data_IF_599944882573
#
_entry.id   IF_599944882573
#
_cell.length_a   1.000
_cell.length_b   1.000
_cell.length_c   1.000
_cell.angle_alpha   90.00
_cell.angle_beta   90.00
_cell.angle_gamma   90.00
#
_symmetry.space_group_name_H-M   'P 1'
#
loop_
_entity.id
_entity.type
_entity.pdbx_description
1 polymer ?
#
# COMPACT_ATOMS: atom_id res chain seq x y z
N UNK A 1 -5.82 -6.82 -13.77
CA UNK A 1 -6.09 -6.16 -12.31
C UNK A 1 -5.89 -4.48 -12.88
N UNK A 2 -6.45 -3.69 -11.60
CA UNK A 2 -6.45 -2.00 -11.95
C UNK A 2 -6.55 -1.43 -10.77
N UNK A 3 -6.03 -0.90 -10.02
CA UNK A 3 -5.74 -0.03 -9.20
C UNK A 3 -6.86 0.79 -8.88
N UNK A 4 -7.80 0.99 -7.78
CA UNK A 4 -8.80 1.84 -7.57
C UNK A 4 -8.54 2.96 -6.49
N UNK A 5 -7.82 2.33 -5.01
CA UNK A 5 -7.51 3.22 -4.43
C UNK A 5 -6.08 2.93 -3.91
N UNK A 6 -5.25 4.15 -3.38
CA UNK A 6 -4.27 4.05 -2.41
C UNK A 6 -4.11 4.21 -1.12
N UNK A 7 -4.17 4.06 0.03
CA UNK A 7 -3.98 4.87 1.36
C UNK A 7 -2.46 4.44 1.46
N UNK A 8 -1.78 5.59 2.17
CA UNK A 8 -0.02 5.43 3.07
C UNK A 8 -0.79 6.21 4.72
N UNK A 9 0.22 5.52 5.45
CA UNK A 9 0.45 6.46 6.37
C UNK A 9 1.89 5.95 6.72
N UNK A 10 2.92 6.71 6.95
CA UNK A 10 4.04 6.83 7.72
C UNK A 10 4.96 5.86 6.84
N UNK A 11 4.86 6.20 5.41
CA UNK A 11 5.58 5.43 4.14
C UNK A 11 6.34 6.55 3.45
N UNK A 12 7.94 6.48 4.23
CA UNK A 12 9.05 7.45 3.54
C UNK A 12 8.84 8.80 3.81
N UNK A 13 8.37 9.38 2.74
CA UNK A 13 8.22 10.91 3.04
C UNK A 13 6.79 11.11 2.74
N UNK A 14 5.46 10.13 2.97
CA UNK A 14 4.60 10.48 2.85
C UNK A 14 3.82 10.04 4.84
N UNK A 15 3.59 10.88 5.19
CA UNK A 15 3.22 10.44 6.71
C UNK A 15 1.61 10.28 6.36
N UNK A 16 1.27 10.64 5.39
CA UNK A 16 -0.34 10.30 5.18
C UNK A 16 -0.54 10.49 3.71
N UNK A 17 -1.11 9.76 2.83
CA UNK A 17 -1.94 9.75 1.25
C UNK A 17 -2.73 8.82 1.36
N UNK A 18 -4.06 9.54 0.85
CA UNK A 18 -5.07 8.69 0.05
C UNK A 18 -4.99 9.49 -1.49
N UNK A 19 -5.04 8.53 -2.07
CA UNK A 19 -5.65 8.55 -3.54
C UNK A 19 -6.83 7.79 -4.27
N UNK A 20 -7.27 8.35 -4.82
CA UNK A 20 -7.78 9.87 -5.11
C UNK A 20 -7.86 10.27 -3.55
N UNK A 21 -8.43 11.51 -3.43
CA UNK A 21 -8.76 12.46 -1.97
C UNK A 21 -10.40 11.42 -1.96
N UNK A 22 -10.67 11.75 -0.83
CA UNK A 22 -12.26 11.13 -0.06
C UNK A 22 -12.51 9.60 -0.53
N UNK A 23 -13.75 9.42 -0.78
CA UNK A 23 -14.47 7.88 -1.25
C UNK A 23 -14.16 7.72 -2.51
N UNK A 24 -13.53 8.63 -3.08
CA UNK A 24 -13.67 8.18 -5.10
C UNK A 24 -12.09 7.27 -5.10
N UNK A 25 -12.26 6.45 -6.36
CA UNK A 25 -11.88 5.32 -7.17
C UNK A 25 -11.15 6.21 -8.31
N UNK A 26 -9.96 6.26 -8.53
CA UNK A 26 -8.63 6.49 -10.01
C UNK A 26 -9.75 6.09 -11.41
N UNK A 27 -10.12 7.21 -11.59
CA UNK A 27 -10.70 7.38 -13.29
C UNK A 27 -9.92 6.37 -14.03
N UNK A 28 -10.76 5.88 -15.05
CA UNK A 28 -10.06 4.86 -15.79
C UNK A 28 -9.38 5.57 -17.29
N UNK A 29 -8.73 4.88 -17.87
CA UNK A 29 -7.54 5.63 -18.99
C UNK A 29 -5.91 6.09 -18.35
N UNK A 30 -5.45 6.57 -18.63
CA UNK A 30 -4.15 7.37 -18.34
C UNK A 30 -4.22 8.15 -17.50
N UNK A 31 -3.26 7.91 -16.51
CA UNK A 31 -3.07 9.17 -15.09
C UNK A 31 -2.15 9.14 -15.24
N UNK A 32 -1.22 10.59 -14.94
CA UNK A 32 -0.33 11.41 -15.39
C UNK A 32 0.15 11.89 -13.77
N UNK A 33 1.14 11.01 -13.16
CA UNK A 33 2.07 11.44 -11.77
C UNK A 33 3.33 11.89 -12.29
N UNK A 34 2.42 13.71 -12.48
CA UNK A 34 3.65 14.49 -12.54
C UNK A 34 4.22 15.48 -11.29
N UNK A 35 5.52 16.18 -11.12
CA UNK A 35 5.77 16.94 -9.93
C UNK A 35 7.24 17.00 -9.95
N UNK A 36 8.05 17.86 -8.96
CA UNK A 36 9.44 17.99 -9.32
C UNK A 36 10.17 16.62 -8.93
N UNK A 37 11.24 16.53 -8.94
CA UNK A 37 12.29 15.45 -8.38
C UNK A 37 12.27 15.40 -7.01
N UNK A 38 12.61 14.47 -6.72
CA UNK A 38 12.04 14.13 -5.49
C UNK A 38 11.15 14.24 -4.24
N UNK A 39 9.68 14.73 -5.11
CA UNK A 39 8.49 14.40 -4.35
C UNK A 39 7.83 13.66 -3.94
N UNK A 40 8.36 12.44 -4.20
CA UNK A 40 7.64 11.02 -4.00
C UNK A 40 6.83 10.53 -4.88
N UNK A 41 7.33 10.89 -6.04
CA UNK A 41 6.41 10.31 -7.27
C UNK A 41 6.84 8.74 -7.12
N UNK A 42 8.14 8.26 -7.68
CA UNK A 42 8.41 7.08 -7.48
C UNK A 42 7.78 6.26 -6.17
N UNK A 43 8.08 6.64 -5.11
CA UNK A 43 7.83 6.06 -3.38
C UNK A 43 6.32 5.62 -3.72
N UNK A 44 5.28 6.79 -4.73
CA UNK A 44 3.92 5.99 -4.87
C UNK A 44 3.91 4.65 -5.26
N UNK A 45 4.60 4.71 -6.47
CA UNK A 45 5.05 3.39 -6.82
C UNK A 45 5.93 2.17 -5.84
N UNK A 46 6.85 2.22 -5.80
CA UNK A 46 7.67 1.65 -4.26
C UNK A 46 6.64 1.04 -3.31
N UNK A 47 5.91 2.05 -2.68
CA UNK A 47 4.90 1.35 -1.71
C UNK A 47 3.40 1.10 -2.38
N UNK A 48 2.94 0.78 -3.51
CA UNK A 48 2.36 -0.10 -4.56
C UNK A 48 3.00 -1.72 -4.54
N UNK A 49 3.98 -1.72 -5.30
CA UNK A 49 4.58 -2.98 -5.15
C UNK A 49 5.00 -3.40 -3.53
N UNK A 50 5.38 -2.68 -2.42
CA UNK A 50 5.83 -3.20 -1.36
C UNK A 50 4.82 -3.80 -0.35
N UNK A 51 3.26 -3.30 -1.01
CA UNK A 51 2.27 -3.59 -0.64
C UNK A 51 1.98 -5.07 -0.81
N UNK A 52 2.12 -5.59 -2.06
CA UNK A 52 2.08 -6.85 -2.97
C UNK A 52 3.06 -7.68 -2.22
N UNK A 53 4.34 -7.39 -2.56
CA UNK A 53 5.66 -8.58 -2.61
C UNK A 53 6.36 -8.21 -1.00
N UNK A 54 6.34 -6.61 -0.65
CA UNK A 54 7.08 -6.65 0.74
C UNK A 54 7.97 -6.49 0.42
N UNK A 55 9.26 -6.10 1.54
CA UNK A 55 10.31 -5.43 1.39
C UNK A 55 11.56 -6.53 0.83
N UNK A 56 11.54 -7.69 0.80
CA UNK A 56 12.33 -8.79 -0.12
C UNK A 56 12.52 -8.29 -1.14
N UNK A 57 11.71 -7.84 -1.89
CA UNK A 57 11.91 -7.27 -3.45
C UNK A 57 12.87 -6.33 -3.85
N UNK A 58 13.13 -5.42 -2.59
CA UNK A 58 14.06 -3.96 -2.62
C UNK A 58 14.94 -4.34 -2.18
N UNK A 59 16.06 -4.69 -3.40
CA UNK A 59 17.82 -4.83 -2.93
C UNK A 59 18.43 -3.94 -2.35
N UNK A 60 19.27 -4.56 -0.78
CA UNK A 60 19.62 -4.06 -0.11
C UNK A 60 18.96 -3.33 0.76
N UNK A 61 17.39 -2.90 0.91
CA UNK A 61 16.71 -2.71 1.86
C UNK A 61 15.46 -3.61 2.71
N UNK A 62 15.61 -2.77 4.09
CA UNK A 62 14.88 -3.53 4.72
C UNK A 62 13.54 -3.27 4.89
N UNK A 63 12.76 -3.54 5.51
CA UNK A 63 11.01 -2.95 5.55
C UNK A 63 11.37 -1.86 6.43
N UNK A 64 11.82 -1.33 7.90
CA UNK A 64 12.24 -0.27 8.23
C UNK A 64 12.52 0.54 7.41
N UNK A 65 13.40 0.82 6.82
CA UNK A 65 13.72 1.56 5.48
C UNK A 65 12.67 2.36 4.98
N UNK A 66 11.38 2.16 5.17
CA UNK A 66 10.40 2.32 4.50
C UNK A 66 9.70 3.18 5.04
N UNK A 67 9.96 3.25 6.87
CA UNK A 67 9.00 3.62 7.16
C UNK A 67 9.45 5.49 7.56
N UNK A 68 8.50 6.53 7.78
CA UNK A 68 8.79 8.01 7.91
C UNK A 68 9.86 8.03 8.79
N UNK A 69 10.43 8.98 8.64
CA UNK A 69 11.47 9.61 9.75
C UNK A 69 10.98 9.81 11.21
N UNK A 70 11.32 8.98 12.31
CA UNK A 70 10.56 9.23 13.42
C UNK A 70 9.32 8.53 13.85
N UNK A 71 8.97 8.28 13.02
CA UNK A 71 8.22 7.11 13.26
C UNK A 71 8.22 5.89 13.64
N UNK A 72 7.49 4.96 14.49
CA UNK A 72 7.52 3.62 14.58
C UNK A 72 6.78 2.82 13.59
N UNK A 73 5.90 2.84 13.05
CA UNK A 73 5.68 1.96 12.75
C UNK A 73 5.08 3.19 10.68
N UNK A 74 4.72 1.30 9.64
CA UNK A 74 3.74 2.62 8.73
C UNK A 74 2.75 1.41 8.49
N UNK A 75 1.67 1.51 7.68
CA UNK A 75 0.86 1.16 7.02
C UNK A 75 0.58 1.31 5.66
N UNK A 76 0.11 0.45 4.59
CA UNK A 76 -0.35 0.51 3.02
C UNK A 76 -1.37 -0.22 3.10
N UNK A 77 -2.76 0.46 2.59
CA UNK A 77 -3.68 -0.23 1.77
C UNK A 77 -3.78 -0.06 0.53
N UNK A 78 -3.77 -0.94 -0.03
CA UNK A 78 -3.75 -1.16 -1.90
C UNK A 78 -5.65 -1.72 -2.09
N UNK A 79 -6.31 -0.64 -2.86
CA UNK A 79 -7.65 -1.03 -3.80
C UNK A 79 -7.12 -1.50 -4.81
N UNK A 80 -7.92 -2.67 -5.61
CA UNK A 80 -7.82 -3.01 -6.81
C UNK A 80 -8.97 -4.26 -6.84
N UNK A 81 -9.33 -3.89 -8.29
CA UNK A 81 -10.38 -4.96 -9.04
C UNK A 81 -9.46 -5.85 -10.11
N UNK A 82 -9.44 -7.44 -9.44
CA UNK A 82 -9.58 -8.35 -10.28
C UNK A 82 -10.24 -9.46 -10.81
N UNK A 83 -10.28 -9.62 -11.90
CA UNK A 83 -11.43 -10.82 -12.64
C UNK A 83 -13.18 -10.01 -12.28
N UNK A 84 -13.65 -8.69 -11.81
CA UNK A 84 -14.77 -8.12 -12.25
C UNK A 84 -14.73 -8.04 -9.88
N UNK A 85 -13.97 -8.56 -9.09
CA UNK A 85 -13.88 -8.40 -7.74
C UNK A 85 -12.90 -7.56 -7.49
N UNK A 86 -13.54 -6.90 -6.30
CA UNK A 86 -12.92 -6.19 -5.36
C UNK A 86 -11.80 -6.41 -3.97
N UNK A 87 -10.71 -6.29 -4.26
CA UNK A 87 -9.97 -6.27 -3.32
C UNK A 87 -9.14 -5.76 -2.82
N UNK A 88 -8.80 -5.52 -1.37
CA UNK A 88 -8.04 -4.51 -1.15
C UNK A 88 -6.81 -5.33 -0.41
N UNK A 89 -5.45 -5.14 -0.33
CA UNK A 89 -4.14 -5.69 0.07
C UNK A 89 -3.59 -4.14 1.41
N UNK A 90 -3.96 -5.21 2.68
CA UNK A 90 -3.26 -4.46 3.83
C UNK A 90 -2.36 -4.56 4.39
N UNK A 91 -1.09 -3.94 4.32
CA UNK A 91 0.37 -3.98 4.84
C UNK A 91 0.21 -3.30 6.19
N UNK A 92 0.89 -3.66 7.33
CA UNK A 92 1.72 -3.32 8.60
C UNK A 92 2.71 -3.20 8.87
N UNK A 93 3.51 -2.83 9.74
CA UNK A 93 5.04 -3.48 9.62
C UNK A 93 5.41 -2.22 10.60
N UNK A 94 6.25 -2.69 11.89
CA UNK A 94 6.72 -1.81 13.00
C UNK A 94 8.64 -1.79 12.40
N UNK A 95 9.31 -0.77 13.14
CA UNK A 95 10.82 -1.12 12.87
C UNK A 95 11.39 -2.03 13.76
N UNK A 96 10.65 -3.04 14.53
CA UNK A 96 10.89 -4.30 14.84
C UNK A 96 9.31 -4.80 15.05
N UNK A 97 9.97 -6.10 15.13
CA UNK A 97 8.56 -7.30 15.56
C UNK A 97 7.92 -7.43 14.28
N UNK A 98 6.65 -7.88 14.35
CA UNK A 98 5.98 -8.69 13.45
C UNK A 98 5.34 -7.59 12.13
N UNK A 99 5.39 -8.31 10.90
CA UNK A 99 4.35 -7.66 9.99
C UNK A 99 3.11 -8.55 9.70
N UNK A 100 2.21 -7.60 9.75
CA UNK A 100 0.94 -7.94 9.37
C UNK A 100 0.76 -7.99 7.78
N UNK A 101 -0.08 -9.05 6.70
CA UNK A 101 -0.05 -8.68 5.67
C UNK A 101 -1.61 -9.29 5.42
N UNK A 102 -2.51 -8.66 4.84
CA UNK A 102 -4.08 -9.39 4.95
C UNK A 102 -4.34 -9.07 3.37
N UNK A 103 -5.54 -9.90 3.02
CA UNK A 103 -6.10 -9.65 1.85
C UNK A 103 -7.62 -9.35 2.16
N UNK A 104 -8.18 -8.90 1.79
CA UNK A 104 -9.30 -8.81 2.13
C UNK A 104 -10.43 -8.80 0.18
N UNK A 105 -10.96 -8.89 0.56
CA UNK A 105 -12.20 -9.03 -0.25
C UNK A 105 -13.97 -8.36 -0.60
N UNK A 106 -14.44 -7.72 -1.40
CA UNK A 106 -15.49 -6.87 -1.16
C UNK A 106 -16.75 -7.87 -1.03
N UNK A 107 -17.35 -8.19 0.00
CA UNK A 107 -18.51 -8.73 -0.09
C UNK A 107 -20.01 -7.89 0.29
N UNK A 108 -20.41 -7.66 -0.90
CA UNK A 108 -21.55 -7.02 -0.87
C UNK A 108 -21.62 -5.47 -0.39
N UNK A 109 -21.36 -5.81 0.84
CA UNK A 109 -21.55 -4.41 1.83
C UNK A 109 -20.08 -3.80 2.44
N UNK A 110 -19.36 -4.90 2.96
CA UNK A 110 -17.87 -4.66 3.31
C UNK A 110 -16.93 -5.52 2.81
N UNK A 111 -15.98 -5.26 3.33
CA UNK A 111 -14.39 -5.83 3.27
C UNK A 111 -14.62 -7.13 4.03
N UNK A 112 -14.25 -8.25 3.90
CA UNK A 112 -14.17 -9.79 4.66
C UNK A 112 -12.92 -10.15 4.59
N UNK A 113 -12.12 -10.52 5.11
CA UNK A 113 -10.77 -10.90 5.23
C UNK A 113 -10.62 -12.66 4.82
N UNK A 114 -9.84 -11.99 3.31
CA UNK A 114 -9.80 -13.57 2.94
C UNK A 114 -8.51 -14.75 2.88
N UNK A 115 -7.48 -13.92 3.45
CA UNK A 115 -6.55 -14.26 3.81
C UNK A 115 -5.14 -13.37 4.59
N UNK A 116 -4.76 -14.09 5.59
CA UNK A 116 -3.81 -13.93 6.71
C UNK A 116 -2.42 -14.38 6.32
N UNK A 117 -1.84 -13.11 5.68
CA UNK A 117 -0.28 -13.63 5.34
C UNK A 117 0.55 -13.82 6.59
N UNK A 118 0.35 -14.74 7.24
CA UNK A 118 1.21 -15.05 8.59
C UNK A 118 2.83 -15.24 7.45
N UNK A 119 3.66 -14.07 7.41
CA UNK A 119 4.74 -14.28 6.83
C UNK A 119 6.24 -14.53 8.41
N UNK A 120 5.82 -15.72 8.84
CA UNK A 120 6.62 -16.57 9.82
C UNK A 120 7.98 -15.93 9.78
N UNK A 121 8.62 -15.80 10.56
CA UNK A 121 10.08 -14.51 10.86
C UNK A 121 10.94 -14.72 10.19
#
# INVERSE_FOLDING_TARGET
MYITKLTFRNFMGYKQLSLPKGTEEFPKGLILVCGKNSYGKSTIFEGIVFAFFGPKIFKGRNAASFITYGESKAELTIFFTLDNKKYNIFRRWGRTGATTTKLFEWDKTTYRERKNFNIEK
#
